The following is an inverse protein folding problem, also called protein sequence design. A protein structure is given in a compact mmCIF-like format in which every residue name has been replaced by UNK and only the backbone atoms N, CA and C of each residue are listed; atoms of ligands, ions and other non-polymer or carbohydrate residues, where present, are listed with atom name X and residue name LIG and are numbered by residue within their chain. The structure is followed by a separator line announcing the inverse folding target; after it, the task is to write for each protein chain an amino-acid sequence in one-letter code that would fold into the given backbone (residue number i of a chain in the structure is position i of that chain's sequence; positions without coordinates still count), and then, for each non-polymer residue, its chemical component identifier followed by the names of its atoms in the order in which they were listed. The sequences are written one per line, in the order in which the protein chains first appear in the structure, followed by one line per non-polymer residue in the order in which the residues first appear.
data_IF_154739506674
#
_entry.id   IF_154739506674
#
_cell.length_a   1.000
_cell.length_b   1.000
_cell.length_c   1.000
_cell.angle_alpha   90.00
_cell.angle_beta   90.00
_cell.angle_gamma   90.00
#
_symmetry.space_group_name_H-M   'P 1'
#
loop_
_entity.id
_entity.type
_entity.pdbx_description
1 polymer ?
#
# COMPACT_ATOMS: atom_id res chain seq x y z
N UNK A 1 38.74 -37.28 15.80
CA UNK A 1 37.63 -38.08 16.05
C UNK A 1 36.82 -37.98 14.73
N UNK A 2 37.24 -38.27 14.09
CA UNK A 2 37.08 -38.95 12.68
C UNK A 2 35.52 -39.77 12.62
N UNK A 3 34.62 -39.72 12.41
CA UNK A 3 33.76 -40.54 12.23
C UNK A 3 33.11 -40.40 10.49
N UNK A 4 33.81 -41.80 10.20
CA UNK A 4 33.30 -42.36 8.91
C UNK A 4 32.71 -43.49 9.24
N UNK A 5 31.57 -44.06 8.69
CA UNK A 5 30.97 -44.60 7.93
C UNK A 5 29.98 -45.14 6.62
N UNK A 6 29.38 -45.99 5.93
CA UNK A 6 29.96 -47.01 5.23
C UNK A 6 29.09 -46.91 3.99
N UNK A 7 29.74 -47.45 2.87
CA UNK A 7 29.40 -47.76 1.42
C UNK A 7 28.46 -49.26 2.34
N UNK A 8 27.59 -49.61 1.83
CA UNK A 8 27.09 -51.11 1.45
C UNK A 8 26.10 -51.42 0.42
N UNK A 9 27.35 -51.78 -0.84
CA UNK A 9 26.14 -52.25 -2.20
C UNK A 9 24.88 -53.65 -2.09
N UNK A 10 23.89 -53.95 -2.26
CA UNK A 10 23.04 -54.58 -2.75
C UNK A 10 22.75 -55.00 -4.06
N UNK A 11 22.91 -54.97 -5.33
CA UNK A 11 23.21 -56.30 -5.58
C UNK A 11 21.96 -57.45 -5.91
N UNK A 12 21.48 -56.95 -6.67
CA UNK A 12 20.98 -58.36 -7.54
C UNK A 12 19.89 -59.71 -6.99
N UNK A 13 18.96 -59.20 -6.67
CA UNK A 13 17.95 -60.35 -7.31
C UNK A 13 16.60 -59.67 -7.39
N UNK A 14 16.14 -59.79 -8.69
CA UNK A 14 14.50 -60.05 -8.82
C UNK A 14 14.71 -59.45 -10.79
N UNK A 15 15.63 -61.14 -11.48
CA UNK A 15 15.26 -60.87 -12.94
C UNK A 15 15.10 -62.20 -12.90
N UNK A 16 13.21 -62.69 -12.98
CA UNK A 16 12.82 -63.53 -13.38
C UNK A 16 10.90 -63.43 -13.05
N UNK A 17 10.41 -62.20 -13.06
CA UNK A 17 8.73 -62.46 -13.22
C UNK A 17 8.28 -61.80 -14.27
N UNK A 18 9.31 -61.53 -15.26
CA UNK A 18 8.65 -60.54 -16.73
C UNK A 18 8.65 -62.06 -17.69
N UNK A 19 7.56 -62.52 -18.03
CA UNK A 19 7.53 -63.61 -19.01
C UNK A 19 5.68 -63.91 -18.87
N UNK A 20 5.31 -63.36 -20.01
CA UNK A 20 3.81 -63.19 -19.80
C UNK A 20 2.43 -62.43 -18.98
N UNK A 21 2.54 -61.22 -18.90
CA UNK A 21 1.86 -60.56 -18.96
C UNK A 21 1.42 -59.59 -20.41
N UNK A 22 0.57 -60.52 -21.37
CA UNK A 22 -0.61 -60.00 -22.40
C UNK A 22 -0.36 -58.44 -22.37
N UNK A 23 0.28 -57.97 -22.94
CA UNK A 23 0.10 -56.58 -23.50
C UNK A 23 -1.26 -56.64 -23.99
N UNK A 24 -2.41 -56.48 -23.79
CA UNK A 24 -3.85 -56.36 -24.04
C UNK A 24 -3.62 -54.70 -24.12
N UNK A 25 -3.65 -54.18 -24.80
CA UNK A 25 -4.27 -53.28 -25.20
C UNK A 25 -5.65 -51.93 -24.04
N UNK A 26 -4.73 -52.05 -22.99
CA UNK A 26 -5.28 -51.32 -21.74
C UNK A 26 -4.31 -49.72 -22.34
N UNK A 27 -5.24 -49.09 -23.78
CA UNK A 27 -5.40 -47.93 -23.70
C UNK A 27 -5.75 -46.65 -22.34
N UNK A 28 -5.24 -46.96 -21.48
CA UNK A 28 -4.54 -45.98 -20.59
C UNK A 28 -5.18 -44.77 -21.23
N UNK A 29 -6.50 -44.06 -21.27
CA UNK A 29 -7.11 -43.07 -21.07
C UNK A 29 -7.12 -42.34 -20.03
N UNK A 30 -6.03 -41.69 -20.15
CA UNK A 30 -5.39 -40.65 -19.51
C UNK A 30 -6.53 -39.40 -19.78
N UNK A 31 -7.33 -39.66 -19.49
CA UNK A 31 -8.56 -38.22 -19.23
C UNK A 31 -8.04 -37.23 -18.51
N UNK A 32 -7.28 -36.64 -19.45
CA UNK A 32 -6.48 -35.38 -19.20
C UNK A 32 -7.59 -34.42 -18.50
N UNK A 33 -8.50 -34.79 -18.00
CA UNK A 33 -9.40 -33.40 -17.24
C UNK A 33 -8.30 -32.82 -16.83
N UNK A 34 -7.95 -31.58 -18.18
CA UNK A 34 -7.43 -30.51 -18.41
C UNK A 34 -8.58 -29.79 -17.64
N UNK A 35 -8.71 -29.02 -16.39
CA UNK A 35 -9.71 -28.43 -15.62
C UNK A 35 -9.18 -26.91 -15.91
N UNK A 36 -10.03 -26.53 -16.55
CA UNK A 36 -9.96 -25.50 -17.27
C UNK A 36 -10.50 -24.51 -16.33
N UNK A 37 -9.32 -23.93 -15.62
CA UNK A 37 -9.29 -22.73 -14.39
C UNK A 37 -9.79 -21.48 -15.00
N UNK A 38 -10.65 -21.02 -14.93
CA UNK A 38 -11.65 -19.94 -15.43
C UNK A 38 -10.38 -18.66 -14.30
N UNK A 39 -9.56 -18.34 -14.70
CA UNK A 39 -8.69 -17.46 -14.37
C UNK A 39 -9.96 -15.93 -13.80
N UNK A 40 -10.02 -15.84 -12.26
CA UNK A 40 -10.26 -15.45 -11.70
C UNK A 40 -10.09 -13.87 -11.61
N UNK A 41 -10.77 -12.97 -12.53
CA UNK A 41 -10.46 -11.55 -13.14
C UNK A 41 -10.90 -10.69 -12.06
N UNK A 42 -10.35 -10.25 -10.88
CA UNK A 42 -10.75 -9.43 -9.50
C UNK A 42 -10.94 -7.92 -10.58
N UNK A 43 -12.14 -7.66 -10.27
CA UNK A 43 -12.75 -5.94 -10.78
C UNK A 43 -12.51 -4.83 -9.60
N UNK A 44 -12.77 -3.99 -9.44
CA UNK A 44 -12.95 -3.23 -8.47
C UNK A 44 -14.11 -2.76 -7.94
N UNK A 45 -15.22 -3.49 -8.63
CA UNK A 45 -16.48 -4.00 -8.00
C UNK A 45 -16.30 -4.73 -6.78
N UNK A 46 -15.39 -6.16 -7.12
CA UNK A 46 -14.98 -6.89 -6.38
C UNK A 46 -14.54 -6.30 -4.90
N UNK A 47 -12.91 -5.59 -5.38
CA UNK A 47 -12.85 -4.73 -4.48
C UNK A 47 -13.35 -4.14 -3.47
N UNK A 48 -14.29 -3.21 -4.13
CA UNK A 48 -15.48 -2.21 -3.58
C UNK A 48 -15.80 -3.15 -2.38
N UNK A 49 -16.77 -4.53 -2.63
CA UNK A 49 -17.52 -5.19 -1.87
C UNK A 49 -16.36 -5.57 -0.87
N UNK A 50 -15.70 -5.93 -0.72
CA UNK A 50 -14.69 -6.52 0.31
C UNK A 50 -13.78 -4.83 1.45
N UNK A 51 -14.01 -3.90 0.60
CA UNK A 51 -13.68 -2.83 1.62
C UNK A 51 -14.89 -2.36 1.84
N UNK A 52 -16.15 -2.47 2.14
CA UNK A 52 -17.51 -2.05 2.64
C UNK A 52 -17.82 -3.44 3.84
N UNK A 53 -16.93 -4.78 3.42
CA UNK A 53 -16.50 -4.93 4.31
C UNK A 53 -15.58 -5.03 5.48
N UNK A 54 -14.72 -4.34 5.35
CA UNK A 54 -13.81 -3.54 6.40
C UNK A 54 -14.08 -2.60 6.91
N UNK A 55 -14.94 -1.43 6.12
CA UNK A 55 -15.86 -0.45 6.62
C UNK A 55 -16.70 -1.04 8.17
N UNK A 56 -17.44 -2.21 7.33
CA UNK A 56 -18.53 -2.81 8.55
C UNK A 56 -17.41 -3.55 10.15
N UNK A 57 -16.58 -4.13 9.76
CA UNK A 57 -15.31 -4.59 10.77
C UNK A 57 -15.17 -3.18 11.68
N UNK A 58 -14.54 -1.95 11.20
CA UNK A 58 -14.29 -1.29 11.67
C UNK A 58 -15.35 -0.86 12.35
N UNK A 59 -16.67 -0.14 11.81
CA UNK A 59 -17.83 0.26 12.76
C UNK A 59 -18.12 -0.92 14.46
N UNK A 60 -18.08 -2.16 13.89
CA UNK A 60 -18.04 -3.20 15.21
C UNK A 60 -17.58 -2.79 16.11
N UNK A 61 -15.68 -2.34 15.77
CA UNK A 61 -15.11 -2.28 16.93
C UNK A 61 -15.31 -0.64 17.00
N UNK A 62 -15.72 -0.08 16.88
CA UNK A 62 -15.80 1.88 17.19
C UNK A 62 -16.76 1.54 18.18
N UNK A 63 -18.38 0.64 17.23
CA UNK A 63 -19.60 0.45 18.69
C UNK A 63 -18.72 -0.20 19.88
N UNK A 64 -18.06 -0.94 19.82
CA UNK A 64 -17.55 -2.04 21.33
C UNK A 64 -16.63 -0.68 22.26
N UNK A 65 -16.49 0.46 21.58
CA UNK A 65 -15.54 1.20 22.33
C UNK A 65 -16.04 2.07 22.71
N UNK A 66 -17.58 2.51 22.03
CA UNK A 66 -18.05 3.44 22.69
C UNK A 66 -18.12 4.85 22.13
N UNK A 67 -17.62 4.33 21.12
CA UNK A 67 -17.11 5.64 19.93
C UNK A 67 -17.93 5.76 18.94
N UNK A 68 -18.75 6.42 18.16
CA UNK A 68 -19.55 6.72 16.93
C UNK A 68 -18.18 7.79 16.04
N UNK A 69 -18.74 8.11 14.85
CA UNK A 69 -18.28 8.13 13.54
C UNK A 69 -19.10 9.28 13.58
N UNK A 70 -18.42 10.65 13.35
CA UNK A 70 -19.30 12.19 12.74
C UNK A 70 -18.19 12.80 11.87
N UNK A 71 -17.76 12.95 10.55
CA UNK A 71 -17.00 13.15 9.74
C UNK A 71 -17.92 13.64 8.74
N UNK A 72 -17.55 14.94 7.81
CA UNK A 72 -17.96 15.28 6.91
C UNK A 72 -16.90 14.35 5.76
N UNK A 73 -17.47 13.59 5.28
CA UNK A 73 -16.63 12.76 3.86
C UNK A 73 -16.51 13.51 2.89
N UNK A 74 -14.91 13.80 2.43
CA UNK A 74 -14.66 14.58 1.37
C UNK A 74 -14.44 13.61 0.36
N UNK A 75 -15.46 13.79 -0.83
CA UNK A 75 -15.20 12.84 -1.85
C UNK A 75 -14.75 13.56 -2.76
N UNK A 76 -13.38 12.92 -3.31
CA UNK A 76 -12.53 12.95 -4.76
C UNK A 76 -13.03 12.57 -5.90
N UNK A 77 -13.59 13.30 -6.84
CA UNK A 77 -14.26 13.27 -8.12
C UNK A 77 -13.17 13.11 -9.28
N UNK A 78 -12.15 12.54 -8.97
CA UNK A 78 -10.59 12.09 -9.89
C UNK A 78 -10.82 10.54 -10.47
N UNK A 79 -9.65 10.90 -11.45
CA UNK A 79 -9.99 9.53 -12.14
C UNK A 79 -8.57 8.49 -11.16
N UNK A 80 -8.52 7.90 -10.31
CA UNK A 80 -7.29 6.77 -9.67
C UNK A 80 -6.98 5.96 -10.43
N UNK A 81 -6.60 5.06 -9.85
CA UNK A 81 -5.74 3.76 -10.17
C UNK A 81 -5.53 3.46 -9.44
N UNK A 82 -5.26 1.39 -9.90
CA UNK A 82 -5.26 0.55 -8.79
C UNK A 82 -4.23 1.08 -7.85
N UNK A 83 -2.80 1.55 -7.88
CA UNK A 83 -2.04 1.79 -7.15
C UNK A 83 -2.18 3.25 -6.61
N UNK A 84 -3.25 3.79 -6.34
CA UNK A 84 -3.57 4.55 -5.50
C UNK A 84 -4.74 4.29 -4.64
N UNK A 85 -5.48 3.37 -4.88
CA UNK A 85 -6.47 2.05 -3.93
C UNK A 85 -5.59 1.41 -3.16
N UNK A 86 -4.45 1.22 -3.01
CA UNK A 86 -3.64 0.28 -2.97
C UNK A 86 -2.90 0.64 -1.88
N UNK A 87 -2.12 1.96 -2.29
CA UNK A 87 -1.75 3.07 -1.17
C UNK A 87 -2.66 3.63 0.04
N UNK A 88 -3.80 3.64 -0.30
CA UNK A 88 -4.54 3.79 0.38
C UNK A 88 -4.74 2.76 1.20
N UNK A 89 -4.75 1.68 1.41
CA UNK A 89 -5.20 0.35 1.75
C UNK A 89 -3.66 0.31 2.48
N UNK A 90 -2.80 1.10 2.37
CA UNK A 90 -1.19 1.09 3.11
C UNK A 90 -1.77 1.92 4.45
N UNK A 91 -2.37 3.01 4.34
CA UNK A 91 -2.26 3.92 5.25
C UNK A 91 -3.77 3.52 6.14
N UNK A 92 -3.96 2.54 5.95
CA UNK A 92 -5.07 1.63 6.60
C UNK A 92 -4.45 0.86 7.77
N UNK A 93 -3.76 0.53 7.38
CA UNK A 93 -2.29 -0.86 8.02
C UNK A 93 -2.14 0.55 8.64
N UNK A 94 -1.24 1.50 8.85
CA UNK A 94 -0.52 2.44 9.78
C UNK A 94 -1.56 3.15 10.70
N UNK A 95 -2.52 3.40 10.38
CA UNK A 95 -3.97 3.54 11.26
C UNK A 95 -3.82 2.22 12.37
N UNK A 96 -4.09 0.71 11.45
CA UNK A 96 -4.25 -0.18 12.26
C UNK A 96 -3.20 -0.38 13.32
N UNK A 97 -1.61 -0.39 13.22
CA UNK A 97 -0.47 -0.15 13.75
C UNK A 97 -0.85 0.67 14.96
N UNK A 98 -1.24 1.88 14.66
CA UNK A 98 -1.30 2.76 15.83
C UNK A 98 -2.26 2.21 16.65
N UNK A 99 -3.68 2.06 16.25
CA UNK A 99 -4.85 1.41 17.06
C UNK A 99 -4.14 0.26 18.41
N UNK A 100 -3.13 -0.58 17.68
CA UNK A 100 -2.85 -1.78 18.21
C UNK A 100 -1.89 -1.25 19.19
N UNK A 101 -0.97 -0.13 19.05
CA UNK A 101 0.02 0.17 19.71
C UNK A 101 -0.55 0.45 21.20
N UNK A 102 -1.84 1.43 20.93
CA UNK A 102 -2.70 2.14 21.89
C UNK A 102 -3.23 1.46 22.56
N UNK A 103 -3.85 -0.02 22.56
CA UNK A 103 -4.38 -1.19 22.62
C UNK A 103 -3.18 -2.54 23.46
N UNK A 104 -2.19 -1.81 23.72
CA UNK A 104 -0.98 -2.75 23.71
C UNK A 104 -0.71 -4.24 22.99
N UNK A 105 -1.36 -4.24 21.67
CA UNK A 105 -1.01 -4.94 20.86
C UNK A 105 0.49 -5.50 20.51
N UNK A 106 0.64 -6.33 20.08
CA UNK A 106 1.82 -6.76 19.14
C UNK A 106 1.63 -5.60 17.87
N UNK A 107 2.23 -4.92 17.40
CA UNK A 107 2.26 -4.03 15.81
C UNK A 107 2.74 -5.09 14.95
N UNK A 108 2.07 -5.09 13.61
CA UNK A 108 2.57 -6.11 12.32
C UNK A 108 3.40 -5.26 11.76
N UNK A 109 4.47 -5.68 11.43
CA UNK A 109 5.20 -5.18 9.31
C UNK A 109 4.19 -5.27 8.36
N UNK A 110 4.14 -4.07 7.84
CA UNK A 110 3.74 -3.13 6.86
C UNK A 110 3.82 -4.22 6.13
N UNK A 111 3.07 -4.86 4.23
CA UNK A 111 3.80 -5.61 3.64
C UNK A 111 3.90 -4.25 2.36
N UNK A 112 5.47 -4.35 1.97
CA UNK A 112 5.68 -3.21 1.06
C UNK A 112 5.35 -4.54 -0.50
N UNK A 113 5.50 -3.45 -1.32
CA UNK A 113 5.63 -4.34 -2.76
C UNK A 113 7.07 -3.61 -3.70
N UNK A 114 7.24 -4.60 -4.51
CA UNK A 114 7.82 -4.52 -5.67
C UNK A 114 7.24 -3.52 -6.63
N UNK A 115 8.15 -2.40 -6.93
CA UNK A 115 7.62 -1.13 -7.96
C UNK A 115 7.37 -2.15 -9.56
N UNK A 116 5.54 -1.87 -10.06
CA UNK A 116 5.54 -2.21 -11.37
C UNK A 116 4.59 -0.93 -11.77
N UNK A 117 5.03 -1.01 -13.15
CA UNK A 117 4.24 -0.08 -14.17
C UNK A 117 2.86 0.02 -14.35
N UNK A 118 1.82 -1.08 -14.43
CA UNK A 118 0.60 -1.17 -14.36
C UNK A 118 0.44 -2.32 -12.90
N UNK A 119 -0.21 -1.53 -11.72
CA UNK A 119 -1.05 -2.66 -10.81
C UNK A 119 -2.04 -3.08 -11.19
N UNK A 120 -2.08 -4.53 -10.97
CA UNK A 120 -2.92 -5.22 -11.13
C UNK A 120 -4.12 -5.03 -9.92
N UNK A 121 -5.48 -4.95 -10.40
CA UNK A 121 -6.30 -5.04 -9.50
C UNK A 121 -6.33 -5.96 -7.72
N UNK A 122 -6.04 -7.16 -8.40
CA UNK A 122 -5.72 -8.22 -7.36
C UNK A 122 -5.22 -7.90 -6.41
N UNK A 123 -3.83 -6.83 -6.34
CA UNK A 123 -3.28 -6.15 -5.35
C UNK A 123 -4.00 -5.32 -4.25
N UNK A 124 -4.95 -4.95 -4.83
CA UNK A 124 -5.68 -3.94 -3.72
C UNK A 124 -6.40 -4.78 -2.74
N UNK A 125 -6.83 -6.06 -4.08
CA UNK A 125 -7.79 -6.71 -3.71
C UNK A 125 -7.14 -7.72 -2.25
N UNK A 126 -5.93 -8.18 -2.75
CA UNK A 126 -5.65 -8.90 -1.40
C UNK A 126 -5.09 -8.31 -0.18
N UNK A 127 -5.02 -6.87 -0.49
CA UNK A 127 -4.66 -5.63 0.74
C UNK A 127 -6.14 -5.60 1.61
N UNK A 128 -7.40 -6.08 0.97
CA UNK A 128 -8.35 -6.00 1.45
C UNK A 128 -8.67 -7.42 2.94
N UNK A 129 -8.18 -8.32 2.10
CA UNK A 129 -8.46 -9.30 2.92
C UNK A 129 -7.60 -9.58 3.72
N UNK A 130 -6.31 -8.66 4.14
CA UNK A 130 -5.21 -9.03 4.79
C UNK A 130 -5.91 -7.70 5.79
N UNK A 131 -6.64 -6.69 5.81
CA UNK A 131 -7.32 -5.86 6.53
C UNK A 131 -7.97 -6.34 7.26
N UNK A 132 -9.28 -6.88 6.56
CA UNK A 132 -10.15 -7.60 7.46
C UNK A 132 -9.73 -8.72 8.49
N UNK A 133 -8.04 -9.06 7.99
CA UNK A 133 -7.89 -10.77 9.20
C UNK A 133 -7.46 -10.36 10.04
N UNK A 134 -6.61 -8.51 9.88
CA UNK A 134 -5.75 -7.85 10.98
C UNK A 134 -7.13 -7.52 11.66
N UNK A 135 -8.47 -7.08 11.16
CA UNK A 135 -9.17 -6.49 12.34
C UNK A 135 -10.37 -7.56 12.94
N UNK A 136 -10.51 -8.51 12.33
CA UNK A 136 -10.91 -9.90 12.99
C UNK A 136 -9.56 -10.12 14.59
N UNK A 137 -8.66 -10.27 13.77
CA UNK A 137 -7.69 -10.44 15.55
C UNK A 137 -7.49 -9.40 15.98
N UNK A 138 -7.87 -8.35 15.76
CA UNK A 138 -8.22 -7.21 17.07
C UNK A 138 -9.37 -7.06 17.54
N UNK A 139 -10.66 -7.92 16.97
CA UNK A 139 -12.04 -8.02 17.63
C UNK A 139 -11.51 -9.38 18.78
N UNK A 140 -11.05 -10.36 18.26
CA UNK A 140 -10.44 -11.81 18.92
C UNK A 140 -10.22 -11.26 20.24
N UNK A 141 -8.97 -10.51 20.22
CA UNK A 141 -8.11 -9.55 21.33
C UNK A 141 -8.96 -8.96 22.28
N UNK A 142 -10.02 -8.17 21.65
CA UNK A 142 -10.71 -7.21 22.75
C UNK A 142 -12.04 -7.75 23.26
N UNK A 143 -12.44 -9.27 22.61
CA UNK A 143 -13.09 -9.78 23.27
C UNK A 143 -14.70 -9.35 22.30
N UNK A 144 -14.64 -8.80 21.62
CA UNK A 144 -15.55 -8.78 20.43
C UNK A 144 -15.81 -9.69 19.74
N UNK A 145 -17.35 -10.28 19.90
CA UNK A 145 -18.23 -11.37 19.52
C UNK A 145 -18.99 -10.97 17.98
N UNK A 146 -19.06 -9.65 17.99
CA UNK A 146 -20.21 -9.52 17.00
C UNK A 146 -19.01 -9.74 15.46
N UNK A 147 -20.37 -10.66 14.49
CA UNK A 147 -20.05 -10.52 13.29
C UNK A 147 -20.19 -9.79 11.86
N UNK A 148 -19.71 -9.46 10.93
CA UNK A 148 -20.24 -8.72 9.67
C UNK A 148 -21.25 -9.96 8.95
N UNK A 149 -21.98 -9.27 8.69
CA UNK A 149 -23.27 -9.61 7.74
C UNK A 149 -21.89 -10.13 6.69
N UNK A 150 -23.15 -11.51 5.61
CA UNK A 150 -22.22 -11.60 4.38
C UNK A 150 -22.22 -10.40 3.36
N UNK A 151 -21.30 -11.06 2.58
CA UNK A 151 -20.29 -10.07 1.35
C UNK A 151 -21.47 -9.76 0.56
N UNK A 152 -22.17 -8.19 0.69
CA UNK A 152 -22.60 -7.59 -0.76
C UNK A 152 -21.96 -7.30 -1.52
N UNK A 153 -22.64 -7.44 -2.87
CA UNK A 153 -21.67 -7.74 -4.37
C UNK A 153 -22.51 -6.09 -4.97
N UNK A 154 -21.47 -5.63 -5.25
CA UNK A 154 -21.10 -4.08 -5.84
C UNK A 154 -20.97 -4.69 -7.61
N UNK A 155 -21.21 -3.94 -8.32
CA UNK A 155 -20.68 -3.91 -9.77
C UNK A 155 -20.90 -2.46 -10.19
N UNK A 156 -20.18 -2.47 -11.18
CA UNK A 156 -19.58 -0.77 -11.93
C UNK A 156 -18.93 0.12 -11.37
N UNK A 157 -18.77 -0.30 -10.13
CA UNK A 157 -17.68 0.34 -9.37
C UNK A 157 -15.88 0.74 -10.01
N UNK A 158 -15.50 2.10 -10.10
CA UNK A 158 -14.18 2.36 -10.25
C UNK A 158 -13.47 2.67 -9.19
N UNK A 159 -11.94 2.52 -9.12
CA UNK A 159 -11.03 2.63 -8.45
C UNK A 159 -11.27 3.76 -7.60
N UNK A 160 -11.72 5.00 -7.86
CA UNK A 160 -11.54 6.04 -7.14
C UNK A 160 -13.05 5.80 -5.68
N UNK A 161 -14.10 5.29 -6.28
CA UNK A 161 -15.26 4.59 -5.38
C UNK A 161 -14.41 3.92 -4.49
N UNK A 162 -13.87 3.22 -4.84
CA UNK A 162 -12.72 2.39 -3.81
C UNK A 162 -11.81 2.65 -2.85
N UNK A 163 -11.35 3.57 -3.69
CA UNK A 163 -9.88 5.33 -3.00
C UNK A 163 -11.15 5.89 -1.64
N UNK A 164 -12.54 6.21 -2.03
CA UNK A 164 -13.04 7.26 -1.25
C UNK A 164 -13.42 6.29 -0.21
N UNK A 165 -14.22 5.16 -0.49
CA UNK A 165 -14.66 4.44 0.80
C UNK A 165 -13.16 4.09 1.80
N UNK A 166 -11.74 3.41 1.40
CA UNK A 166 -11.04 3.55 2.45
C UNK A 166 -10.40 5.14 3.21
N UNK A 167 -10.75 6.21 1.77
CA UNK A 167 -11.20 7.62 3.05
C UNK A 167 -11.82 7.26 4.14
N UNK A 168 -13.28 7.36 4.44
CA UNK A 168 -14.28 7.06 5.55
C UNK A 168 -13.93 6.24 6.30
N UNK A 169 -13.38 5.42 5.81
CA UNK A 169 -12.32 4.06 6.75
C UNK A 169 -11.41 4.47 7.78
N UNK A 170 -10.88 5.45 6.95
CA UNK A 170 -9.22 6.19 7.12
C UNK A 170 -9.93 7.17 8.19
N UNK A 171 -10.94 8.06 8.38
CA UNK A 171 -11.32 8.63 9.43
C UNK A 171 -12.33 8.23 10.40
N UNK A 172 -12.55 6.99 10.16
CA UNK A 172 -13.13 6.11 11.06
C UNK A 172 -12.13 5.66 12.49
N UNK A 173 -10.99 5.26 11.88
CA UNK A 173 -9.86 4.82 12.37
C UNK A 173 -9.02 5.96 13.21
N UNK A 174 -9.21 7.33 12.62
CA UNK A 174 -8.92 8.90 13.43
C UNK A 174 -9.78 9.07 14.69
N UNK A 175 -10.97 8.42 14.87
CA UNK A 175 -11.88 8.59 15.99
C UNK A 175 -11.51 7.39 16.51
N UNK A 176 -11.38 6.05 16.24
CA UNK A 176 -11.05 5.37 16.87
C UNK A 176 -9.99 5.48 17.64
N UNK A 177 -8.53 6.20 17.26
CA UNK A 177 -7.48 6.25 17.57
C UNK A 177 -7.93 7.54 18.65
N UNK A 178 -9.12 8.01 18.44
CA UNK A 178 -8.70 9.08 19.58
C UNK A 178 -7.48 10.19 19.01
N UNK A 179 -7.12 10.49 17.69
CA UNK A 179 -6.17 10.84 17.29
C UNK A 179 -6.13 11.36 15.65
N UNK A 180 -5.92 12.85 15.40
CA UNK A 180 -5.99 13.10 14.14
C UNK A 180 -4.57 12.49 13.63
N UNK A 181 -4.33 12.61 12.13
CA UNK A 181 -2.82 12.33 11.44
C UNK A 181 -2.34 13.86 12.36
N UNK A 182 -0.89 13.14 12.67
CA UNK A 182 -0.27 13.93 13.40
C UNK A 182 0.98 14.22 12.45
N UNK A 183 1.92 15.24 12.37
CA UNK A 183 3.34 15.53 11.35
C UNK A 183 4.36 14.28 11.57
N UNK A 184 4.67 13.63 12.93
CA UNK A 184 5.44 12.48 12.93
C UNK A 184 5.00 11.45 11.91
N UNK A 185 3.41 10.88 11.72
CA UNK A 185 3.21 10.25 10.73
C UNK A 185 3.29 10.78 9.40
N UNK A 186 2.94 11.91 9.44
CA UNK A 186 3.44 12.38 7.73
C UNK A 186 4.68 12.31 8.04
N UNK A 187 5.76 12.64 7.99
CA UNK A 187 7.12 12.41 8.56
C UNK A 187 7.45 11.21 7.86
N UNK A 188 6.82 10.82 8.40
CA UNK A 188 7.61 8.79 8.37
C UNK A 188 7.09 8.78 6.84
N UNK A 189 5.97 9.17 6.03
CA UNK A 189 5.68 8.59 4.99
C UNK A 189 6.97 9.14 3.66
N UNK A 190 6.68 10.53 3.98
CA UNK A 190 7.71 11.31 3.49
C UNK A 190 9.29 11.04 3.46
N UNK A 191 9.43 10.42 4.22
CA UNK A 191 10.96 9.28 4.59
C UNK A 191 10.92 8.63 3.96
N UNK A 192 9.88 7.69 3.20
CA UNK A 192 9.27 6.77 2.41
C UNK A 192 9.88 7.34 0.83
N UNK A 193 9.78 8.28 0.65
CA UNK A 193 9.56 8.90 -0.60
C UNK A 193 10.85 9.90 -0.86
N UNK A 194 11.45 9.83 0.78
CA UNK A 194 13.33 10.25 0.62
C UNK A 194 14.37 8.97 0.04
N UNK A 195 14.19 7.84 0.52
CA UNK A 195 14.70 6.32 0.39
C UNK A 195 14.57 6.12 -1.38
N UNK A 196 13.15 6.17 -1.85
CA UNK A 196 12.86 6.06 -3.41
C UNK A 196 13.75 7.06 -4.24
N UNK A 197 13.32 8.48 -3.93
CA UNK A 197 14.35 9.48 -4.97
C UNK A 197 15.80 8.93 -4.82
N UNK A 198 16.40 8.90 -3.42
CA UNK A 198 17.90 8.61 -3.09
C UNK A 198 17.94 7.24 -4.15
N UNK A 199 17.35 6.13 -4.36
CA UNK A 199 17.90 4.94 -4.94
C UNK A 199 17.64 5.44 -6.44
N UNK A 200 16.82 6.28 -6.71
CA UNK A 200 16.76 6.77 -8.21
C UNK A 200 17.92 7.32 -8.82
N UNK A 201 18.81 8.25 -7.65
CA UNK A 201 19.58 9.16 -8.04
C UNK A 201 21.36 8.56 -8.04
N UNK A 202 21.30 7.16 -7.03
CA UNK A 202 22.15 6.00 -7.10
C UNK A 202 22.33 5.05 -8.20
N UNK A 203 21.00 5.06 -8.73
CA UNK A 203 20.84 4.25 -9.95
C UNK A 203 21.62 5.24 -11.17
N UNK A 204 20.98 6.46 -11.09
CA UNK A 204 21.55 7.54 -12.17
C UNK A 204 23.21 7.76 -12.03
N UNK A 205 23.35 7.54 -10.96
CA UNK A 205 25.49 7.63 -10.66
C UNK A 205 25.26 9.41 -10.35
N UNK A 206 24.05 10.01 -9.83
CA UNK A 206 24.27 11.36 -9.57
C UNK A 206 24.09 11.98 -7.99
N UNK A 207 25.22 12.31 -7.80
CA UNK A 207 25.68 13.05 -6.70
C UNK A 207 24.54 13.72 -6.06
N UNK A 208 24.16 13.54 -4.86
CA UNK A 208 23.26 14.85 -4.11
C UNK A 208 24.23 15.65 -3.81
N UNK A 209 23.71 16.86 -4.56
CA UNK A 209 24.56 17.86 -3.53
C UNK A 209 23.42 19.14 -3.08
N UNK A 210 22.62 18.42 -2.54
CA UNK A 210 21.25 19.45 -2.46
C UNK A 210 21.73 19.27 -0.83
N UNK A 211 21.31 20.42 -0.38
CA UNK A 211 21.13 20.65 1.66
C UNK A 211 19.58 20.94 1.66
N UNK A 212 18.94 20.61 2.33
CA UNK A 212 17.63 20.59 3.50
C UNK A 212 17.57 22.20 3.53
N UNK A 213 16.27 23.22 3.08
CA UNK A 213 16.08 24.49 3.26
C UNK A 213 16.29 24.65 4.39
N UNK A 214 16.48 26.10 5.02
CA UNK A 214 16.19 26.36 6.31
C UNK A 214 14.48 26.00 6.83
N UNK A 215 14.44 26.05 7.85
CA UNK A 215 13.16 25.62 8.83
C UNK A 215 12.68 26.82 9.11
N UNK A 216 11.55 27.24 8.33
CA UNK A 216 10.87 27.75 8.84
C UNK A 216 9.74 27.75 9.89
N UNK A 217 9.93 28.67 10.64
CA UNK A 217 8.93 28.80 11.70
C UNK A 217 7.43 29.07 10.99
N UNK A 218 6.42 28.74 12.24
CA UNK A 218 5.18 28.86 11.82
C UNK A 218 4.27 28.16 10.65
N UNK A 219 5.24 26.63 9.87
CA UNK A 219 4.47 26.75 9.00
C UNK A 219 3.01 25.48 9.35
N UNK A 220 2.21 25.50 8.45
CA UNK A 220 0.79 25.16 8.83
C UNK A 220 0.90 24.04 7.25
N UNK A 221 -0.18 23.05 7.83
CA UNK A 221 -0.91 22.09 7.01
C UNK A 221 -1.03 22.22 5.76
N UNK A 222 -1.44 23.48 5.16
CA UNK A 222 -1.70 24.31 3.99
C UNK A 222 -0.22 24.28 3.13
N UNK A 223 0.92 24.99 3.67
CA UNK A 223 2.04 25.55 3.22
C UNK A 223 2.76 23.73 2.80
N UNK A 224 2.63 22.66 3.48
CA UNK A 224 3.15 21.14 3.54
C UNK A 224 2.00 20.56 2.80
N UNK A 225 1.29 21.25 2.30
CA UNK A 225 0.04 20.52 1.41
C UNK A 225 0.78 21.12 0.10
N UNK A 226 0.74 22.24 -0.13
CA UNK A 226 1.44 23.04 -1.24
C UNK A 226 2.52 22.38 -1.59
N UNK A 227 3.60 22.20 -0.89
CA UNK A 227 4.86 21.76 -0.86
C UNK A 227 4.98 20.53 -1.50
N UNK A 228 3.77 19.16 -1.47
CA UNK A 228 3.69 18.07 -1.75
C UNK A 228 3.30 18.09 -3.30
N UNK A 229 2.34 19.77 -3.41
CA UNK A 229 1.81 19.17 -4.80
C UNK A 229 2.94 19.83 -5.79
N UNK A 230 4.07 20.93 -5.24
CA UNK A 230 5.10 20.96 -5.45
C UNK A 230 6.06 20.12 -6.07
N UNK A 231 6.14 19.10 -5.15
CA UNK A 231 6.82 17.93 -5.68
C UNK A 231 6.03 17.06 -6.35
N UNK A 232 4.82 16.94 -6.23
CA UNK A 232 4.19 16.06 -7.26
C UNK A 232 4.37 16.16 -8.63
N UNK A 233 4.51 17.73 -8.83
CA UNK A 233 4.19 18.04 -10.59
C UNK A 233 6.02 18.02 -10.56
N UNK A 234 7.16 17.57 -9.97
CA UNK A 234 8.50 17.41 -10.81
C UNK A 234 8.60 15.78 -10.83
N UNK A 235 7.84 15.13 -9.92
CA UNK A 235 7.52 13.77 -10.28
C UNK A 235 6.93 13.28 -11.60
N UNK A 236 5.98 14.15 -11.81
CA UNK A 236 5.10 13.94 -13.03
C UNK A 236 5.79 14.46 -14.18
N UNK A 237 6.72 15.22 -14.06
CA UNK A 237 7.63 15.97 -15.39
C UNK A 237 8.11 14.82 -15.30
N UNK A 238 8.91 14.15 -14.63
CA UNK A 238 9.91 12.60 -14.01
C UNK A 238 9.12 11.66 -15.26
N UNK A 239 8.01 11.59 -14.71
CA UNK A 239 7.19 10.53 -15.58
C UNK A 239 6.67 10.71 -16.82
N UNK A 240 6.21 12.04 -17.47
CA UNK A 240 6.77 12.60 -18.66
C UNK A 240 7.61 12.40 -19.77
N UNK A 241 8.60 12.54 -18.65
CA UNK A 241 10.60 12.16 -19.44
C UNK A 241 10.92 10.81 -19.69
N UNK A 242 10.15 10.19 -19.22
CA UNK A 242 10.28 8.74 -19.49
C UNK A 242 9.52 7.80 -20.26
N UNK A 243 8.41 8.50 -20.38
CA UNK A 243 7.17 8.41 -21.21
C UNK A 243 6.00 7.33 -20.27
N UNK A 244 5.99 7.92 -19.67
CA UNK A 244 4.41 7.61 -18.61
C UNK A 244 3.80 8.70 -18.75
N UNK A 245 2.26 7.90 -18.49
CA UNK A 245 1.00 9.05 -18.22
C UNK A 245 1.30 9.69 -16.88
N UNK A 246 0.55 10.40 -16.84
CA UNK A 246 0.40 11.61 -14.87
C UNK A 246 -1.60 11.24 -14.62
N UNK A 247 -1.31 11.17 -13.57
CA UNK A 247 -2.72 11.57 -13.17
C UNK A 247 -3.00 13.14 -12.97
N UNK A 248 -4.13 13.65 -12.88
CA UNK A 248 -4.64 14.84 -12.42
C UNK A 248 -4.58 15.28 -10.39
N UNK A 249 -4.56 15.46 -10.01
CA UNK A 249 -4.57 15.20 -8.43
C UNK A 249 -5.10 17.02 -8.29
N UNK A 250 -5.51 17.64 -8.64
CA UNK A 250 -6.30 18.83 -8.62
C UNK A 250 -7.32 19.17 -7.64
N UNK A 251 -8.00 17.89 -7.87
CA UNK A 251 -9.45 17.76 -6.96
C UNK A 251 -8.90 17.47 -5.69
N UNK A 252 -7.61 17.35 -5.38
CA UNK A 252 -6.97 16.72 -4.00
C UNK A 252 -7.38 18.36 -3.33
N UNK A 253 -7.03 19.53 -3.95
CA UNK A 253 -6.43 20.92 -3.47
C UNK A 253 -8.24 20.83 -2.71
N UNK A 254 -7.96 21.80 -1.60
CA UNK A 254 -9.17 22.35 -1.16
C UNK A 254 -9.66 23.63 -1.78
N UNK A 255 -10.78 23.62 -2.50
CA UNK A 255 -11.49 24.49 -3.21
C UNK A 255 -12.23 25.37 -1.79
N UNK A 256 -11.88 26.57 -2.20
CA UNK A 256 -12.15 27.58 -0.94
C UNK A 256 -11.15 28.34 -0.03
N UNK A 257 -12.43 28.48 1.40
CA UNK A 257 -11.50 29.02 2.29
C UNK A 257 -11.15 27.80 3.40
N UNK A 258 -11.35 26.65 3.27
CA UNK A 258 -11.32 25.52 4.43
C UNK A 258 -9.85 25.21 4.03
N UNK A 259 -9.36 25.66 5.33
CA UNK A 259 -8.15 25.23 5.74
C UNK A 259 -7.23 23.94 6.31
N UNK A 260 -6.03 23.78 5.12
CA UNK A 260 -5.77 22.14 5.25
C UNK A 260 -5.61 21.72 6.43
N UNK A 261 -5.88 20.66 6.33
CA UNK A 261 -5.40 19.24 7.42
C UNK A 261 -4.30 18.82 7.64
N UNK A 262 -3.60 17.84 8.36
CA UNK A 262 -3.05 17.10 8.08
C UNK A 262 -2.97 15.87 6.91
N UNK A 263 -4.40 15.44 7.76
CA UNK A 263 -4.86 14.40 6.39
C UNK A 263 -4.61 14.27 5.34
N UNK A 264 -5.08 15.86 4.68
CA UNK A 264 -4.79 16.22 3.13
C UNK A 264 -3.10 16.18 3.19
N UNK A 265 -2.26 16.40 3.89
CA UNK A 265 -0.82 16.34 3.53
C UNK A 265 -0.18 14.72 3.30
N UNK A 266 -1.17 14.30 3.89
CA UNK A 266 -1.13 12.57 4.13
C UNK A 266 -1.24 11.99 3.10
N UNK A 267 -2.41 12.21 2.51
CA UNK A 267 -3.21 11.57 1.77
C UNK A 267 -2.07 11.65 0.01
N UNK A 268 -1.63 13.44 -0.14
CA UNK A 268 -1.45 13.71 -1.54
C UNK A 268 0.48 13.54 -1.31
N UNK A 269 0.88 13.13 -0.12
CA UNK A 269 2.16 12.38 0.25
C UNK A 269 2.27 10.89 -0.13
N UNK A 270 1.11 10.19 0.29
CA UNK A 270 0.48 8.89 -0.45
C UNK A 270 0.11 8.84 -1.95
N UNK A 271 -0.37 9.75 -2.56
CA UNK A 271 0.17 9.83 -3.96
C UNK A 271 1.22 10.22 -4.36
N UNK A 272 1.79 10.69 -4.41
CA UNK A 272 3.38 11.01 -4.57
C UNK A 272 4.22 9.72 -4.35
N UNK A 273 3.77 8.54 -3.49
CA UNK A 273 4.38 7.17 -3.17
C UNK A 273 3.89 6.65 -4.67
N UNK A 274 2.78 6.50 -4.24
CA UNK A 274 1.85 5.72 -5.91
C UNK A 274 2.46 5.80 -7.45
N UNK A 275 2.63 7.47 -7.34
CA UNK A 275 3.18 7.63 -8.95
C UNK A 275 5.01 7.87 -8.95
N UNK A 276 5.52 7.09 -7.79
CA UNK A 276 6.91 6.71 -7.98
C UNK A 276 7.23 5.12 -7.85
N UNK A 277 5.71 4.61 -7.72
CA UNK A 277 6.09 3.11 -8.61
C UNK A 277 6.44 2.60 -9.80
N UNK A 278 5.70 3.33 -10.69
CA UNK A 278 5.67 3.32 -12.04
C UNK A 278 7.35 3.62 -12.47
N UNK A 279 7.47 5.44 -11.82
CA UNK A 279 9.00 5.41 -11.93
C UNK A 279 9.95 4.60 -11.87
N UNK A 280 9.95 3.84 -10.43
CA UNK A 280 10.99 2.87 -10.37
C UNK A 280 11.31 1.71 -11.47
N UNK A 281 9.93 1.43 -11.86
CA UNK A 281 9.82 0.24 -12.84
C UNK A 281 10.21 0.67 -13.99
N UNK A 282 10.12 1.61 -14.20
CA UNK A 282 10.49 2.06 -15.43
C UNK A 282 11.92 2.02 -15.69
N UNK A 283 12.79 2.47 -14.43
CA UNK A 283 14.18 2.47 -14.39
C UNK A 283 15.09 1.10 -14.21
N UNK A 284 13.94 -0.19 -14.46
CA UNK A 284 14.41 -1.20 -14.17
C UNK A 284 14.64 -1.18 -12.42
N UNK A 285 13.86 -0.27 -11.35
CA UNK A 285 14.20 -0.83 -9.79
C UNK A 285 13.56 -1.70 -9.11
N UNK A 286 13.00 -2.71 -10.18
CA UNK A 286 12.17 -4.00 -9.97
C UNK A 286 12.19 -3.98 -8.52
N UNK A 287 13.11 -4.51 -8.13
CA UNK A 287 13.58 -5.15 -6.55
C UNK A 287 14.04 -3.90 -5.38
N UNK A 288 13.84 -2.92 -5.92
CA UNK A 288 14.07 -1.40 -5.24
C UNK A 288 12.54 -1.66 -4.32
N UNK A 289 12.17 -2.09 -3.30
CA UNK A 289 10.99 -1.78 -2.64
C UNK A 289 10.88 -0.62 -1.94
N UNK A 290 10.24 0.46 -1.82
CA UNK A 290 9.73 0.95 -0.68
C UNK A 290 9.72 0.21 0.52
N UNK A 291 10.71 1.02 1.48
CA UNK A 291 10.93 0.40 2.90
C UNK A 291 9.61 1.29 3.74
N UNK A 292 9.07 0.17 4.79
CA UNK A 292 8.29 0.29 5.13
C UNK A 292 7.94 1.68 6.26
N UNK A 293 6.75 2.47 6.88
CA UNK A 293 7.04 3.55 7.21
C UNK A 293 7.50 3.35 8.92
N UNK A 294 8.68 3.75 9.09
CA UNK A 294 9.35 3.92 10.32
C UNK A 294 8.49 4.91 11.01
N UNK A 295 8.39 4.11 12.71
CA UNK A 295 7.87 4.88 14.00
C UNK A 295 8.76 6.62 13.84
N UNK A 296 8.21 7.68 14.16
CA UNK A 296 9.11 9.06 14.62
C UNK A 296 7.97 9.75 15.55
N UNK A 297 9.16 10.25 16.81
CA UNK A 297 8.32 11.37 17.37
C UNK A 297 8.82 12.54 17.25
N UNK A 298 7.91 13.59 18.06
CA UNK A 298 8.48 15.30 18.41
C UNK A 298 8.96 15.74 16.87
N UNK A 299 7.73 14.90 15.97
CA UNK A 299 7.77 16.11 14.88
C UNK A 299 6.80 17.28 14.37
N UNK A 300 7.03 18.38 14.05
CA UNK A 300 6.38 19.55 13.61
C UNK A 300 5.67 19.61 11.67
N UNK A 301 4.83 20.07 11.70
CA UNK A 301 4.95 20.47 10.31
C UNK A 301 5.79 21.42 9.28
N UNK A 302 6.43 22.05 10.26
CA UNK A 302 7.57 22.63 9.86
C UNK A 302 9.35 21.60 9.39
N UNK A 303 9.01 20.43 9.73
CA UNK A 303 9.43 19.33 9.54
C UNK A 303 9.27 18.44 8.46
N UNK A 304 7.88 18.33 8.02
CA UNK A 304 7.38 17.71 6.54
C UNK A 304 8.00 18.82 5.31
N UNK A 305 7.38 20.04 6.08
CA UNK A 305 7.27 21.10 4.77
C UNK A 305 9.16 21.35 4.06
N UNK A 306 9.87 21.08 5.47
CA UNK A 306 11.50 21.46 4.87
C UNK A 306 11.32 20.18 4.03
N UNK A 307 11.45 18.90 4.70
CA UNK A 307 11.62 17.87 3.76
C UNK A 307 11.34 17.70 2.58
N UNK A 308 9.69 17.73 2.39
CA UNK A 308 8.89 18.26 0.95
C UNK A 308 10.01 18.49 0.31
N UNK A 309 10.58 19.99 0.76
CA UNK A 309 10.89 21.08 -0.21
C UNK A 309 12.64 20.55 -0.29
N UNK A 310 13.05 19.93 0.56
CA UNK A 310 14.60 19.88 0.08
C UNK A 310 14.28 18.01 -0.92
N UNK A 311 13.40 17.30 -1.05
CA UNK A 311 13.12 16.35 -1.85
C UNK A 311 12.68 16.90 -3.56
N UNK A 312 11.83 18.14 -3.76
CA UNK A 312 11.65 18.80 -4.72
C UNK A 312 12.96 18.89 -5.37
N UNK A 313 14.02 19.73 -4.44
CA UNK A 313 15.94 20.13 -5.19
C UNK A 313 16.26 18.42 -5.76
N UNK A 314 16.19 17.58 -5.09
CA UNK A 314 16.86 16.19 -5.16
C UNK A 314 16.20 15.61 -6.73
N UNK A 315 14.59 15.43 -6.81
CA UNK A 315 14.21 15.62 -7.81
C UNK A 315 14.58 16.05 -8.97
N UNK A 316 14.84 17.30 -9.17
CA UNK A 316 15.46 18.58 -10.14
C UNK A 316 16.64 17.80 -10.36
N UNK A 317 17.57 17.19 -9.43
CA UNK A 317 19.01 16.73 -10.15
C UNK A 317 18.75 15.71 -11.56
N UNK A 318 17.58 14.82 -11.17
CA UNK A 318 17.36 13.80 -12.06
C UNK A 318 17.26 14.80 -13.76
N UNK A 319 16.24 15.87 -13.35
CA UNK A 319 15.69 16.31 -14.96
C UNK A 319 16.89 16.98 -15.10
N UNK A 320 18.34 17.26 -15.00
CA UNK A 320 19.07 18.38 -15.60
C UNK A 320 19.97 16.95 -16.97
N UNK A 321 19.76 16.46 -16.89
CA UNK A 321 20.40 15.06 -18.45
C UNK A 321 19.54 14.90 -19.59
#
# INVERSE_FOLDING_TARGET
MRIAPQYLPVVSLIVSFIKKLKISSLTLLLCFSVGVRAEVTISPSDVFSQVVQVDKEVELIMNAQGVQGNHLEKHYPVKLLPRHVWQKSYFIFVKINSFRRKKGLPVNNINSMEPVLEMDPNAPYEQTQRLLTELNIIKKRLGIEAEVTKLEKFVGKKPVDVFNRFQKISLNLDILNREDINPALVFAEVIRIYEDINTILRLRKLQDTTFPPEKLADVTPGDSLKAAFELMQEVQKLQVNIGLSTTDFSPFLNKGDEAALPADVFNMVGMVLAELQPVKARMNLKYSITPAAKFYTEKSPADVHQLLRWLKRKINLIHRL
#
